data_IF_021485171655
#
_entry.id   IF_021485171655
#
_cell.length_a   1.000
_cell.length_b   1.000
_cell.length_c   1.000
_cell.angle_alpha   90.00
_cell.angle_beta   90.00
_cell.angle_gamma   90.00
#
_symmetry.space_group_name_H-M   'P 1'
#
loop_
_entity.id
_entity.type
_entity.pdbx_description
1 polymer ?
#
# COMPACT_ATOMS: atom_id res chain seq x y z
N UNK A 1 -21.15 -8.67 -12.61
CA UNK A 1 -19.81 -9.81 -12.97
C UNK A 1 -20.54 -11.03 -12.33
N UNK A 2 -19.55 -12.19 -13.00
CA UNK A 2 -19.33 -13.25 -12.63
C UNK A 2 -18.25 -13.14 -11.35
N UNK A 3 -18.17 -14.06 -10.56
CA UNK A 3 -17.37 -13.91 -9.65
C UNK A 3 -15.30 -14.41 -10.49
N UNK A 4 -15.70 -15.36 -11.18
CA UNK A 4 -14.72 -15.83 -11.85
C UNK A 4 -13.94 -14.15 -12.44
N UNK A 5 -14.52 -13.51 -13.01
CA UNK A 5 -14.05 -12.55 -13.76
C UNK A 5 -13.94 -11.57 -12.97
N UNK A 6 -14.56 -11.08 -11.77
CA UNK A 6 -14.23 -10.08 -10.55
C UNK A 6 -12.82 -11.03 -10.02
N UNK A 7 -12.12 -12.02 -9.95
CA UNK A 7 -11.36 -12.59 -9.15
C UNK A 7 -10.12 -12.34 -10.10
N UNK A 8 -10.31 -12.43 -11.89
CA UNK A 8 -9.25 -12.07 -12.51
C UNK A 8 -8.87 -10.92 -12.79
N UNK A 9 -9.88 -10.26 -12.60
CA UNK A 9 -9.46 -8.61 -12.69
C UNK A 9 -8.83 -8.37 -11.72
N UNK A 10 -9.08 -8.30 -10.19
CA UNK A 10 -8.72 -7.90 -9.00
C UNK A 10 -7.19 -8.53 -9.26
N UNK A 11 -6.92 -9.91 -9.66
CA UNK A 11 -5.53 -9.94 -9.48
C UNK A 11 -4.35 -9.45 -10.39
N UNK A 12 -5.38 -8.91 -11.92
CA UNK A 12 -4.71 -8.17 -12.63
C UNK A 12 -4.18 -6.87 -12.03
N UNK A 13 -5.45 -6.41 -11.61
CA UNK A 13 -4.66 -5.11 -10.46
C UNK A 13 -4.21 -5.21 -9.33
N UNK A 14 -3.86 -6.38 -9.27
CA UNK A 14 -2.86 -6.62 -7.92
C UNK A 14 -1.31 -6.93 -8.46
N UNK A 15 -1.30 -7.30 -9.24
CA UNK A 15 0.02 -7.68 -9.98
C UNK A 15 0.23 -5.91 -10.95
N UNK A 16 -0.76 -5.60 -11.33
CA UNK A 16 -0.18 -3.94 -11.79
C UNK A 16 -0.02 -2.77 -10.21
N UNK A 17 -0.72 -2.60 -9.28
CA UNK A 17 -0.17 -1.90 -8.37
C UNK A 17 1.49 -2.60 -7.32
N UNK A 18 1.61 -3.38 -8.18
CA UNK A 18 2.54 -4.25 -7.38
C UNK A 18 3.79 -3.22 -8.24
N UNK A 19 3.81 -3.72 -9.59
CA UNK A 19 4.56 -3.10 -10.45
C UNK A 19 4.55 -1.95 -10.28
N UNK A 20 3.65 -0.76 -10.17
CA UNK A 20 3.61 0.73 -9.44
C UNK A 20 4.51 0.83 -8.69
N UNK A 21 4.13 -0.31 -7.56
CA UNK A 21 5.14 0.28 -6.43
C UNK A 21 6.83 0.06 -6.45
N UNK A 22 6.78 -1.25 -7.58
CA UNK A 22 8.10 -1.08 -7.78
C UNK A 22 9.00 0.16 -8.78
N UNK A 23 8.15 0.72 -9.72
CA UNK A 23 8.15 1.82 -10.56
C UNK A 23 8.63 3.46 -9.55
N UNK A 24 7.20 3.12 -8.31
CA UNK A 24 7.79 4.43 -7.67
C UNK A 24 9.19 4.43 -7.19
N UNK A 25 9.60 2.98 -6.53
CA UNK A 25 11.10 2.60 -5.66
C UNK A 25 12.13 3.46 -7.01
N UNK A 26 11.74 2.72 -7.93
CA UNK A 26 12.65 2.50 -9.35
C UNK A 26 12.63 4.29 -9.61
N UNK A 27 11.93 5.06 -9.41
CA UNK A 27 12.35 6.49 -10.14
C UNK A 27 12.13 7.58 -8.84
N UNK A 28 12.07 7.07 -7.46
CA UNK A 28 12.63 7.69 -6.43
C UNK A 28 14.32 8.15 -6.19
N UNK A 29 14.28 9.36 -6.62
CA UNK A 29 15.53 9.56 -6.51
C UNK A 29 16.38 9.44 -4.87
N UNK A 30 17.53 8.58 -4.93
CA UNK A 30 18.19 8.31 -3.49
C UNK A 30 19.52 9.53 -3.36
N UNK A 31 18.98 10.09 -2.13
CA UNK A 31 20.05 10.84 -2.23
C UNK A 31 21.33 10.53 -1.47
N UNK A 32 22.56 11.14 -2.27
CA UNK A 32 24.18 10.38 -1.90
C UNK A 32 24.12 11.75 -1.20
N UNK A 33 24.49 11.97 0.17
CA UNK A 33 25.42 12.42 0.90
C UNK A 33 27.07 13.28 -0.39
N UNK A 34 26.86 14.70 0.03
CA UNK A 34 28.27 15.27 -0.74
C UNK A 34 27.94 15.38 -2.40
N UNK A 35 26.71 15.08 -2.82
CA UNK A 35 26.63 14.99 -4.56
C UNK A 35 25.49 15.88 -4.39
N UNK A 36 25.47 16.78 -5.49
CA UNK A 36 24.44 18.00 -6.16
C UNK A 36 23.34 17.20 -6.06
N UNK A 37 22.39 17.94 -5.83
CA UNK A 37 20.66 17.77 -6.08
C UNK A 37 20.72 17.69 -7.31
N UNK A 38 19.70 16.36 -7.92
CA UNK A 38 18.99 16.37 -9.07
C UNK A 38 18.02 17.00 -9.54
N UNK A 39 17.93 18.32 -10.21
CA UNK A 39 17.01 19.38 -10.89
C UNK A 39 16.26 19.13 -11.60
N UNK A 40 15.88 17.56 -11.85
CA UNK A 40 14.98 16.94 -13.29
C UNK A 40 13.49 17.06 -12.12
N UNK A 41 13.36 17.76 -11.28
CA UNK A 41 11.97 17.00 -10.99
C UNK A 41 11.67 16.26 -9.64
N UNK A 42 10.62 15.72 -9.59
CA UNK A 42 10.07 14.63 -9.10
C UNK A 42 8.84 13.84 -9.86
N UNK A 43 10.05 12.60 -10.51
CA UNK A 43 9.24 11.95 -11.60
C UNK A 43 8.32 10.78 -11.34
N UNK A 44 8.60 10.46 -9.94
CA UNK A 44 8.22 9.50 -9.48
C UNK A 44 6.06 9.95 -9.18
N UNK A 45 6.39 11.34 -8.97
CA UNK A 45 5.20 11.71 -8.77
C UNK A 45 4.06 11.62 -9.32
N UNK A 46 4.07 11.52 -10.71
CA UNK A 46 3.14 11.52 -11.75
C UNK A 46 2.61 9.70 -11.60
N UNK A 47 3.21 8.41 -11.22
CA UNK A 47 2.66 7.37 -10.58
C UNK A 47 1.80 7.57 -9.70
N UNK A 48 1.77 8.07 -8.74
CA UNK A 48 0.61 8.57 -7.71
C UNK A 48 -0.50 9.08 -8.19
N UNK A 49 -0.87 9.07 -9.31
CA UNK A 49 -2.08 9.82 -10.28
C UNK A 49 -2.62 8.59 -10.79
N UNK A 50 -1.54 7.42 -11.18
CA UNK A 50 -2.32 6.13 -11.30
C UNK A 50 -2.30 5.11 -10.04
N UNK A 51 -1.59 5.17 -9.42
CA UNK A 51 -1.64 4.13 -8.38
C UNK A 51 -2.30 3.64 -7.08
N UNK A 52 -2.89 5.35 -6.81
CA UNK A 52 -3.83 5.42 -5.88
C UNK A 52 -5.33 4.98 -6.45
N UNK A 53 -5.55 5.57 -7.92
CA UNK A 53 -6.96 4.94 -8.39
C UNK A 53 -6.88 4.15 -8.37
N UNK A 54 -5.79 3.03 -9.08
CA UNK A 54 -6.07 1.56 -9.25
C UNK A 54 -5.43 0.75 -7.89
N UNK A 55 -4.88 1.25 -6.82
CA UNK A 55 -5.05 0.84 -5.45
C UNK A 55 -6.61 0.90 -5.36
N UNK A 56 -7.20 1.95 -4.73
CA UNK A 56 -8.66 2.13 -4.15
C UNK A 56 -9.40 0.74 -5.26
N UNK A 57 -9.05 0.82 -6.70
CA UNK A 57 -9.80 0.37 -7.45
C UNK A 57 -9.88 -1.61 -6.99
N UNK A 58 -8.52 -2.07 -6.44
CA UNK A 58 -8.19 -3.13 -6.07
C UNK A 58 -8.69 -3.67 -5.14
N UNK A 59 -8.52 -2.41 -3.35
CA UNK A 59 -9.55 -2.80 -2.37
C UNK A 59 -10.93 -2.88 -2.98
N UNK A 60 -11.83 -2.11 -3.76
CA UNK A 60 -12.89 -2.55 -3.99
C UNK A 60 -13.33 -3.76 -4.52
N UNK A 61 -12.09 -4.19 -5.78
CA UNK A 61 -12.34 -5.89 -6.29
C UNK A 61 -12.49 -6.93 -5.08
N UNK A 62 -11.41 -6.30 -4.32
CA UNK A 62 -10.97 -7.52 -2.88
C UNK A 62 -12.51 -7.46 -2.16
N UNK A 63 -13.00 -6.31 -1.65
CA UNK A 63 -14.06 -5.85 -0.98
C UNK A 63 -15.41 -6.60 -1.41
N UNK A 64 -16.04 -6.65 -3.20
CA UNK A 64 -16.64 -6.94 -3.93
C UNK A 64 -16.76 -8.83 -3.87
N UNK A 65 -15.56 -9.24 -3.80
CA UNK A 65 -15.07 -10.67 -3.77
C UNK A 65 -15.27 -11.54 -2.51
N UNK A 66 -15.04 -10.51 -1.45
CA UNK A 66 -14.63 -11.35 0.06
C UNK A 66 -16.19 -11.07 0.46
N UNK A 67 -17.30 -10.07 0.21
CA UNK A 67 -18.68 -9.93 0.23
C UNK A 67 -19.62 -10.83 -0.70
N UNK A 68 -19.08 -11.10 -1.87
CA UNK A 68 -20.48 -11.97 -2.29
C UNK A 68 -20.27 -13.17 -2.39
N UNK A 69 -18.74 -13.76 -1.74
CA UNK A 69 -18.62 -15.26 -1.60
C UNK A 69 -18.93 -15.75 0.12
N UNK A 70 -19.09 -14.37 0.92
CA UNK A 70 -19.26 -14.88 2.48
C UNK A 70 -18.05 -15.20 2.91
N UNK A 71 -16.65 -14.96 2.44
CA UNK A 71 -15.36 -16.09 2.77
C UNK A 71 -15.22 -16.06 3.78
N UNK A 72 -15.42 -15.29 4.85
CA UNK A 72 -14.89 -15.10 6.20
C UNK A 72 -16.05 -16.22 7.24
N UNK A 73 -17.69 -16.48 6.75
CA UNK A 73 -18.65 -16.97 7.29
C UNK A 73 -18.42 -17.56 8.32
N UNK A 74 -17.44 -18.78 7.84
CA UNK A 74 -17.25 -20.16 8.59
C UNK A 74 -15.73 -20.24 8.66
N UNK A 75 -14.98 -19.81 8.25
CA UNK A 75 -13.87 -19.73 8.11
C UNK A 75 -13.46 -19.37 9.84
N UNK A 76 -11.64 -19.80 10.06
CA UNK A 76 -11.72 -19.89 11.68
C UNK A 76 -11.20 -18.75 12.10
N UNK A 77 -11.57 -18.50 13.26
CA UNK A 77 -11.36 -17.14 14.22
C UNK A 77 -10.34 -16.48 13.94
N UNK A 78 -9.16 -17.33 13.95
CA UNK A 78 -7.97 -16.55 13.57
C UNK A 78 -7.47 -15.98 12.62
N UNK A 79 -8.10 -15.86 11.59
CA UNK A 79 -7.76 -15.16 10.47
C UNK A 79 -7.83 -13.57 11.00
N UNK A 80 -8.67 -12.76 11.45
CA UNK A 80 -8.57 -11.64 12.23
C UNK A 80 -7.47 -11.53 12.94
N UNK A 81 -6.92 -12.10 13.63
CA UNK A 81 -5.67 -12.35 14.58
C UNK A 81 -4.45 -11.94 13.86
N UNK A 82 -4.43 -12.95 12.56
CA UNK A 82 -2.83 -13.23 11.48
C UNK A 82 -3.31 -11.97 10.74
N UNK A 83 -4.25 -11.27 10.48
CA UNK A 83 -4.54 -9.99 9.81
C UNK A 83 -3.73 -8.14 10.96
N UNK A 84 -4.32 -8.65 11.93
CA UNK A 84 -3.98 -7.72 12.78
C UNK A 84 -2.10 -7.81 13.36
N UNK A 85 -1.35 -9.02 13.20
CA UNK A 85 -0.18 -9.50 13.30
C UNK A 85 0.41 -8.77 11.89
N UNK A 86 0.17 -8.51 10.84
CA UNK A 86 0.39 -8.37 9.86
C UNK A 86 0.25 -6.97 9.67
N UNK A 87 -1.00 -6.33 9.85
CA UNK A 87 -0.58 -4.79 10.34
C UNK A 87 0.12 -4.21 11.24
N UNK A 88 0.15 -4.58 11.73
CA UNK A 88 1.11 -3.98 13.49
C UNK A 88 2.52 -4.27 12.61
N UNK A 89 3.01 -5.38 11.94
CA UNK A 89 4.50 -5.59 11.38
C UNK A 89 4.73 -4.95 10.29
N UNK A 90 3.48 -4.33 9.53
CA UNK A 90 3.61 -3.38 8.44
C UNK A 90 3.74 -2.10 8.76
N UNK A 91 3.22 -1.69 9.92
CA UNK A 91 3.50 -0.51 10.72
C UNK A 91 4.49 -0.19 10.88
N UNK A 92 5.01 -1.17 12.11
CA UNK A 92 6.53 -1.46 12.24
C UNK A 92 7.43 -0.78 10.96
N UNK A 93 7.87 -1.54 10.06
CA UNK A 93 8.31 -1.73 8.97
C UNK A 93 8.28 -0.26 8.23
N UNK A 94 6.76 0.32 8.07
CA UNK A 94 6.77 1.57 8.03
C UNK A 94 7.36 2.42 8.25
N UNK A 95 7.19 2.25 9.71
CA UNK A 95 7.79 3.64 10.72
C UNK A 95 9.24 3.73 10.68
N UNK A 96 9.83 2.52 10.59
CA UNK A 96 11.52 2.31 10.05
C UNK A 96 11.71 2.62 8.93
N UNK A 97 10.91 2.76 7.79
CA UNK A 97 11.04 3.08 6.74
C UNK A 97 11.37 4.74 6.29
N UNK A 98 10.20 5.27 6.94
CA UNK A 98 9.57 6.20 6.90
C UNK A 98 10.64 7.08 7.84
N UNK A 99 11.75 6.96 8.97
CA UNK A 99 12.67 7.44 9.86
C UNK A 99 14.16 6.90 9.36
N UNK A 100 14.09 6.30 8.70
CA UNK A 100 15.68 6.17 7.85
C UNK A 100 15.39 7.04 7.08
N UNK A 101 14.41 7.36 5.96
CA UNK A 101 14.59 8.49 5.07
C UNK A 101 14.53 9.70 5.78
N UNK A 102 13.66 9.78 6.66
CA UNK A 102 13.81 11.44 7.66
C UNK A 102 15.45 11.61 8.01
N UNK A 103 15.77 10.59 8.86
CA UNK A 103 17.45 10.77 9.21
C UNK A 103 18.14 11.29 7.95
N UNK A 104 18.37 10.08 6.78
CA UNK A 104 18.81 10.94 5.80
C UNK A 104 18.70 12.03 5.06
N UNK A 105 17.55 12.69 4.87
CA UNK A 105 17.25 13.81 4.20
C UNK A 105 16.79 14.69 5.29
N UNK A 106 17.16 15.16 6.60
CA UNK A 106 16.31 15.58 7.51
C UNK A 106 16.63 16.90 7.27
N UNK A 107 17.49 17.53 6.82
CA UNK A 107 17.92 19.50 6.28
C UNK A 107 17.70 19.91 5.73
N UNK A 108 16.89 18.74 4.44
CA UNK A 108 16.60 19.05 3.00
C UNK A 108 14.82 18.94 3.26
N UNK A 109 14.37 17.85 4.16
CA UNK A 109 12.43 17.97 3.71
C UNK A 109 12.22 19.54 4.81
N UNK A 110 13.14 19.80 5.59
CA UNK A 110 13.00 21.14 5.88
C UNK A 110 12.81 22.70 5.01
N UNK A 111 13.63 22.37 4.20
CA UNK A 111 13.78 23.23 2.87
C UNK A 111 12.74 22.82 1.91
N UNK A 112 12.58 21.74 1.39
CA UNK A 112 11.65 21.46 0.08
C UNK A 112 10.43 20.69 0.43
N UNK A 113 9.80 20.98 1.90
CA UNK A 113 8.67 20.41 2.44
C UNK A 113 8.61 18.67 2.23
N UNK A 114 7.81 18.18 3.11
CA UNK A 114 7.20 16.55 2.75
C UNK A 114 7.10 15.63 1.29
N UNK A 115 6.60 16.52 0.56
CA UNK A 115 6.21 16.27 -0.88
C UNK A 115 7.45 16.52 -1.82
N UNK A 116 8.31 15.63 -1.90
CA UNK A 116 9.50 15.91 -2.93
C UNK A 116 10.33 14.60 -3.26
N UNK A 117 11.24 14.70 -4.40
CA UNK A 117 11.65 13.71 -4.91
C UNK A 117 12.28 12.47 -4.39
N UNK A 118 13.05 13.00 -2.77
CA UNK A 118 13.59 11.46 -2.28
C UNK A 118 12.26 10.96 -1.45
N UNK A 119 10.82 11.58 -1.17
CA UNK A 119 10.40 11.04 -0.11
C UNK A 119 9.03 10.30 -0.57
N UNK A 120 8.96 9.63 -2.09
CA UNK A 120 7.92 9.23 -2.40
C UNK A 120 7.47 7.82 -1.59
N UNK A 121 9.11 6.84 -1.52
CA UNK A 121 8.93 5.67 -0.99
C UNK A 121 8.18 5.79 0.12
N UNK A 122 8.45 6.88 1.04
CA UNK A 122 7.34 7.21 2.57
C UNK A 122 5.60 6.79 2.21
N UNK A 123 5.27 7.61 1.09
CA UNK A 123 3.80 7.30 1.14
C UNK A 123 3.49 6.42 -0.14
N UNK A 124 4.43 5.48 -0.63
CA UNK A 124 4.07 4.40 -1.63
C UNK A 124 4.98 3.46 -1.79
N UNK A 125 4.92 2.65 -0.91
CA UNK A 125 5.80 1.47 -0.99
C UNK A 125 5.04 -0.05 -0.52
N UNK A 126 5.83 -0.96 -0.60
CA UNK A 126 4.73 -2.33 0.03
C UNK A 126 4.80 -2.41 1.35
N UNK A 127 5.02 -1.79 2.42
CA UNK A 127 4.03 -1.91 3.61
C UNK A 127 2.89 -1.03 3.80
N UNK A 128 3.23 0.26 3.15
CA UNK A 128 1.70 1.11 3.12
C UNK A 128 0.29 -0.16 2.55
N UNK A 129 0.75 -0.56 1.12
CA UNK A 129 0.32 -1.49 0.23
C UNK A 129 -0.27 -2.44 1.05
N UNK A 130 0.83 -3.57 1.68
CA UNK A 130 0.08 -4.46 2.46
C UNK A 130 -0.73 -4.02 3.70
N UNK A 131 -0.43 -3.04 4.24
CA UNK A 131 -1.29 -2.25 5.71
C UNK A 131 -2.87 -2.33 5.22
N UNK A 132 -3.20 -1.54 3.57
CA UNK A 132 -4.48 -1.30 3.81
C UNK A 132 -5.01 -1.95 3.29
N UNK A 133 -4.49 -3.39 2.52
CA UNK A 133 -5.12 -4.61 1.85
C UNK A 133 -5.41 -5.69 3.16
N UNK A 134 -4.78 -5.87 4.09
CA UNK A 134 -4.59 -6.57 5.60
C UNK A 134 -5.71 -6.03 6.52
N UNK A 135 -5.79 -4.34 6.42
CA UNK A 135 -7.20 -3.30 7.38
C UNK A 135 -8.50 -3.87 6.49
N UNK A 136 -8.17 -3.60 5.65
CA UNK A 136 -9.44 -4.24 4.60
C UNK A 136 -9.94 -5.81 5.25
N UNK A 137 -9.31 -6.70 5.02
CA UNK A 137 -9.48 -7.93 4.92
C UNK A 137 -9.55 -8.28 6.50
N UNK A 138 -9.21 -7.42 7.39
CA UNK A 138 -9.58 -7.83 8.71
C UNK A 138 -10.46 -7.04 9.45
N UNK A 139 -10.56 -6.18 8.60
CA UNK A 139 -12.38 -5.35 8.92
C UNK A 139 -13.72 -6.07 8.10
N UNK A 140 -13.25 -6.90 6.77
CA UNK A 140 -14.91 -7.67 6.37
C UNK A 140 -14.19 -8.86 7.32
N UNK A 141 -13.33 -9.62 7.97
CA UNK A 141 -13.29 -10.73 8.66
C UNK A 141 -14.56 -10.75 10.12
N UNK A 142 -14.40 -9.58 10.60
CA UNK A 142 -14.65 -9.05 11.93
C UNK A 142 -16.90 -9.02 11.09
N UNK A 143 -17.03 -8.32 10.16
CA UNK A 143 -18.12 -8.01 9.90
C UNK A 143 -18.96 -8.78 9.58
N UNK A 144 -18.32 -9.96 8.81
CA UNK A 144 -19.40 -11.09 8.32
C UNK A 144 -19.49 -11.71 9.44
N UNK A 145 -18.24 -11.92 10.39
CA UNK A 145 -18.86 -12.62 11.92
C UNK A 145 -20.15 -12.53 12.84
N UNK A 146 -20.05 -10.54 12.74
CA UNK A 146 -21.09 -9.91 13.47
C UNK A 146 -22.20 -10.27 12.57
N UNK A 147 -22.49 -10.11 11.24
CA UNK A 147 -23.84 -10.48 10.90
C UNK A 147 -24.35 -12.18 10.77
N UNK A 148 -23.40 -13.06 11.31
CA UNK A 148 -23.46 -14.11 11.25
C UNK A 148 -23.89 -14.44 12.52
N UNK A 149 -24.29 -13.81 13.99
CA UNK A 149 -24.53 -13.46 14.89
C UNK A 149 -26.18 -12.96 14.76
#
# INVERSE_FOLDING_TARGET
>A
MRTKTAVIVTMILLLFNVILIFLVDLLTFKMIPGRAISGNGNPAFILWFIEIPAYVFLLLGICYIVNKEKYFTNRSIYYPLLFLLIIVASVYLQYNHANHINSTNANLIDEYGWINQYTNTIYINYYTFLMGIFTLLGLQSLFQRIKKV
#
